data_IF_569631176967
#
_entry.id   IF_569631176967
#
_cell.length_a   1.000
_cell.length_b   1.000
_cell.length_c   1.000
_cell.angle_alpha   90.00
_cell.angle_beta   90.00
_cell.angle_gamma   90.00
#
_symmetry.space_group_name_H-M   'P 1'
#
loop_
_entity.id
_entity.type
_entity.pdbx_description
1 polymer ?
#
# COMPACT_ATOMS: atom_id res chain seq x y z
N UNK A 1 6.12 14.67 4.84
CA UNK A 1 5.05 14.44 4.01
C UNK A 1 5.56 13.09 2.99
N UNK A 2 6.91 13.14 2.02
CA UNK A 2 7.51 11.86 1.11
C UNK A 2 8.11 11.26 1.78
N UNK A 3 8.90 11.04 3.12
CA UNK A 3 9.53 10.17 3.58
C UNK A 3 8.32 8.94 4.86
N UNK A 4 7.16 9.66 5.34
CA UNK A 4 6.32 8.65 5.83
C UNK A 4 5.55 8.01 4.75
N UNK A 5 4.66 8.70 4.16
CA UNK A 5 4.31 8.37 3.13
C UNK A 5 5.31 6.73 2.38
N UNK A 6 6.64 7.28 1.78
CA UNK A 6 7.40 6.44 1.69
C UNK A 6 7.81 5.07 2.25
N UNK A 7 7.82 5.51 3.34
CA UNK A 7 8.01 4.18 4.63
C UNK A 7 6.94 3.84 4.38
N UNK A 8 5.62 4.19 4.86
CA UNK A 8 4.57 3.49 4.40
C UNK A 8 4.27 2.38 3.76
N UNK A 9 4.18 3.16 2.41
CA UNK A 9 4.23 2.11 0.85
C UNK A 9 6.02 1.26 0.90
N UNK A 10 6.51 1.47 0.97
CA UNK A 10 7.43 0.45 1.70
C UNK A 10 7.36 -0.82 2.73
N UNK A 11 6.65 -0.13 3.12
CA UNK A 11 6.51 -1.24 4.16
C UNK A 11 5.31 -2.20 3.76
N UNK A 12 3.98 -1.75 2.93
CA UNK A 12 3.43 -2.40 2.41
C UNK A 12 3.91 -3.18 0.73
N UNK A 13 4.74 -2.85 0.56
CA UNK A 13 5.36 -3.69 -0.43
C UNK A 13 6.27 -4.55 0.33
N UNK A 14 6.95 -4.84 1.36
CA UNK A 14 7.62 -5.68 2.34
C UNK A 14 6.21 -6.61 2.72
N UNK A 15 5.34 -6.18 3.22
CA UNK A 15 4.35 -6.83 3.52
C UNK A 15 3.73 -7.82 2.71
N UNK A 16 3.32 -7.44 1.51
CA UNK A 16 3.32 -7.96 0.99
C UNK A 16 4.05 -9.46 0.14
N UNK A 17 5.28 -8.78 -0.02
CA UNK A 17 6.51 -10.33 -0.48
C UNK A 17 6.62 -11.65 0.50
N UNK A 18 6.33 -10.20 1.80
CA UNK A 18 6.04 -11.53 3.05
C UNK A 18 4.68 -12.81 3.14
N UNK A 19 4.23 -12.29 2.90
CA UNK A 19 3.03 -12.81 2.38
C UNK A 19 2.63 -14.17 1.41
N UNK A 20 3.76 -13.32 0.40
CA UNK A 20 3.57 -14.16 -0.95
C UNK A 20 4.73 -15.45 -0.62
N UNK A 21 5.89 -15.45 0.04
CA UNK A 21 6.96 -15.94 0.58
C UNK A 21 6.13 -17.36 1.57
N UNK A 22 5.23 -16.46 2.63
CA UNK A 22 5.02 -17.45 4.10
C UNK A 22 3.65 -18.63 3.11
N UNK A 23 2.90 -17.89 1.93
CA UNK A 23 1.86 -18.57 1.29
C UNK A 23 2.24 -20.13 0.84
N UNK A 24 3.35 -20.69 0.70
CA UNK A 24 3.72 -22.27 0.93
C UNK A 24 3.08 -23.01 1.46
N UNK A 25 2.54 -22.90 2.47
CA UNK A 25 2.30 -24.02 3.14
C UNK A 25 0.37 -23.81 2.95
N UNK A 26 0.17 -22.96 2.72
CA UNK A 26 -1.96 -22.45 2.29
C UNK A 26 -2.06 -22.60 0.75
N UNK A 27 -0.89 -22.91 0.13
CA UNK A 27 -0.57 -22.62 -1.54
C UNK A 27 -2.08 -22.98 -2.65
N UNK A 28 -3.02 -23.52 -2.21
CA UNK A 28 -3.86 -24.03 -3.11
C UNK A 28 -4.77 -22.79 -2.42
N UNK A 29 -5.49 -22.52 -1.45
CA UNK A 29 -6.35 -21.44 -1.38
C UNK A 29 -5.71 -20.07 -1.63
N UNK A 30 -4.42 -19.91 -1.28
CA UNK A 30 -4.02 -18.78 -1.61
C UNK A 30 -3.68 -18.37 -2.83
N UNK A 31 -3.50 -19.49 -3.60
CA UNK A 31 -3.29 -18.94 -5.28
C UNK A 31 -4.08 -18.61 -6.35
N UNK A 32 -5.39 -19.39 -5.83
CA UNK A 32 -6.66 -19.34 -6.26
C UNK A 32 -7.66 -17.61 -5.68
N UNK A 33 -6.65 -16.68 -5.06
CA UNK A 33 -6.84 -15.56 -4.18
C UNK A 33 -5.61 -15.06 -4.61
N UNK A 34 -4.56 -15.50 -5.30
CA UNK A 34 -3.21 -14.76 -5.41
C UNK A 34 -3.08 -14.56 -7.34
N UNK A 35 -4.20 -15.35 -7.76
CA UNK A 35 -4.01 -15.20 -9.46
C UNK A 35 -5.59 -14.31 -10.02
N UNK A 36 -5.88 -13.92 -9.11
CA UNK A 36 -6.93 -13.11 -8.97
C UNK A 36 -6.58 -11.37 -8.51
N UNK A 37 -6.75 -10.70 -9.38
CA UNK A 37 -6.66 -8.96 -8.99
C UNK A 37 -7.49 -8.58 -7.83
N UNK A 38 -8.46 -9.28 -6.95
CA UNK A 38 -9.45 -9.30 -6.17
C UNK A 38 -8.56 -9.03 -5.07
N UNK A 39 -7.36 -9.72 -4.61
CA UNK A 39 -6.87 -9.41 -3.38
C UNK A 39 -5.95 -7.97 -3.22
N UNK A 40 -5.29 -7.84 -4.19
CA UNK A 40 -4.63 -6.21 -4.50
C UNK A 40 -5.89 -5.00 -5.08
N UNK A 41 -6.86 -5.86 -5.27
CA UNK A 41 -7.95 -4.73 -4.80
C UNK A 41 -8.41 -4.84 -3.34
N UNK A 42 -8.85 -5.87 -2.66
CA UNK A 42 -8.97 -5.40 -1.30
C UNK A 42 -8.15 -5.11 -0.37
N UNK A 43 -6.75 -5.21 -0.38
CA UNK A 43 -5.99 -4.64 -0.03
C UNK A 43 -5.96 -2.80 -0.62
N UNK A 44 -5.83 -2.47 -1.87
CA UNK A 44 -6.02 -1.22 -2.00
C UNK A 44 -7.39 -0.63 -1.80
N UNK A 45 -8.33 -1.24 -1.17
CA UNK A 45 -9.58 -0.74 -0.89
C UNK A 45 -9.46 -0.04 0.60
N UNK A 46 -8.90 -0.90 1.05
CA UNK A 46 -8.15 -1.41 2.66
C UNK A 46 -7.81 -0.14 3.32
N UNK A 47 -6.30 0.11 2.70
CA UNK A 47 -5.21 0.96 2.34
C UNK A 47 -5.71 2.32 1.92
N UNK A 48 -6.97 2.40 1.08
CA UNK A 48 -7.69 3.46 0.46
C UNK A 48 -8.28 4.34 1.51
N UNK A 49 -8.80 3.59 2.61
CA UNK A 49 -9.68 4.13 3.81
C UNK A 49 -8.85 4.41 4.97
N UNK A 50 -7.75 3.22 5.61
CA UNK A 50 -7.32 3.21 6.34
C UNK A 50 -6.05 4.43 6.36
N UNK A 51 -5.61 4.75 5.10
CA UNK A 51 -4.90 5.81 4.96
C UNK A 51 -5.41 6.88 5.27
N UNK A 52 -6.50 7.55 4.91
CA UNK A 52 -6.88 9.03 5.05
C UNK A 52 -7.33 8.96 6.40
N UNK A 53 -7.75 8.08 7.18
CA UNK A 53 -8.23 7.84 8.95
C UNK A 53 -7.16 7.88 9.38
N UNK A 54 -6.02 7.49 9.32
CA UNK A 54 -4.86 7.08 9.91
C UNK A 54 -4.15 8.99 9.93
N UNK A 55 -4.46 9.66 8.86
CA UNK A 55 -4.18 11.09 8.40
C UNK A 55 -4.78 12.40 9.50
N UNK A 56 -5.77 11.68 10.13
CA UNK A 56 -6.35 12.27 10.51
C UNK A 56 -6.07 12.68 12.41
N UNK A 57 -5.58 11.58 12.41
CA UNK A 57 -5.23 11.73 14.28
C UNK A 57 -3.74 12.70 14.26
N UNK A 58 -3.05 12.44 13.19
CA UNK A 58 -1.47 13.16 12.21
C UNK A 58 -1.73 14.65 12.23
N UNK A 59 -3.16 15.01 11.85
CA UNK A 59 -3.40 16.53 11.82
C UNK A 59 -3.63 16.96 13.31
N UNK A 60 -4.69 16.12 13.90
CA UNK A 60 -5.71 16.51 15.38
C UNK A 60 -4.17 16.60 16.47
N UNK A 61 -3.20 15.79 16.19
CA UNK A 61 -2.48 16.41 17.77
C UNK A 61 -1.16 16.63 17.24
N UNK A 62 -0.70 16.37 16.14
CA UNK A 62 0.56 17.29 15.44
C UNK A 62 0.24 18.58 14.96
N UNK A 63 -0.49 18.80 14.24
CA UNK A 63 -0.93 20.15 13.63
C UNK A 63 0.05 20.01 12.09
N UNK A 64 1.06 19.20 11.84
CA UNK A 64 1.59 18.90 10.91
C UNK A 64 1.55 19.58 9.37
N UNK A 65 -0.03 19.58 9.32
CA UNK A 65 -0.89 19.83 7.99
C UNK A 65 -2.26 20.36 8.37
N UNK A 66 -2.58 20.94 7.35
CA UNK A 66 -3.87 21.66 7.06
C UNK A 66 -4.34 21.55 5.40
N UNK A 67 -5.37 21.07 5.17
CA UNK A 67 -6.02 21.00 4.11
C UNK A 67 -6.91 22.40 3.94
N UNK A 68 -6.22 22.99 3.08
CA UNK A 68 -6.95 24.47 3.04
C UNK A 68 -8.42 24.43 2.30
N UNK A 69 -8.05 23.67 1.05
CA UNK A 69 -10.22 23.35 0.63
C UNK A 69 -10.25 21.95 0.48
N UNK A 70 -10.78 21.53 2.05
CA UNK A 70 -10.89 19.93 2.09
C UNK A 70 -12.75 19.87 1.51
N UNK A 71 -13.19 19.03 0.95
CA UNK A 71 -14.41 18.97 0.33
C UNK A 71 -14.94 18.11 1.70
N UNK A 72 -14.25 17.30 2.43
CA UNK A 72 -14.52 16.44 3.30
C UNK A 72 -14.39 16.28 4.74
N UNK A 73 -15.52 16.36 5.59
CA UNK A 73 -14.89 16.37 6.83
C UNK A 73 -15.15 15.51 7.95
N UNK A 74 -14.16 14.83 8.05
CA UNK A 74 -14.09 13.59 9.04
C UNK A 74 -13.43 13.99 10.29
N UNK A 75 -14.48 13.55 11.18
CA UNK A 75 -13.97 13.85 12.94
C UNK A 75 -13.03 15.15 12.97
N UNK A 76 -14.31 15.94 12.46
CA UNK A 76 -14.26 17.39 12.80
C UNK A 76 -12.94 18.40 11.86
N UNK A 77 -11.74 17.37 11.34
CA UNK A 77 -10.66 18.09 10.34
C UNK A 77 -10.66 17.77 9.10
N UNK A 78 -10.50 18.53 7.98
CA UNK A 78 -11.11 18.74 6.83
C UNK A 78 -10.09 18.18 5.72
N UNK A 79 -10.51 16.65 4.97
CA UNK A 79 -9.94 15.74 4.15
C UNK A 79 -10.07 16.12 2.26
N UNK A 80 -8.86 16.36 1.65
CA UNK A 80 -9.58 15.92 0.36
C UNK A 80 -9.80 14.85 0.01
N UNK A 81 -11.17 14.84 -0.84
CA UNK A 81 -11.68 13.69 -1.33
C UNK A 81 -10.73 12.66 -1.95
N UNK A 82 -9.79 13.50 -3.05
CA UNK A 82 -9.22 12.99 -3.97
C UNK A 82 -7.91 12.52 -3.09
N UNK A 83 -8.01 12.31 -1.54
CA UNK A 83 -6.76 12.18 -0.87
C UNK A 83 -6.70 10.20 -1.11
N UNK A 84 -8.35 9.17 -0.68
CA UNK A 84 -8.44 8.41 -0.66
C UNK A 84 -8.45 7.67 -2.35
N UNK A 85 -8.56 8.38 -3.29
CA UNK A 85 -8.54 8.22 -4.79
C UNK A 85 -6.96 8.00 -5.09
N UNK A 86 -6.29 9.13 -4.63
CA UNK A 86 -4.86 8.71 -4.77
C UNK A 86 -4.17 7.43 -4.16
N UNK A 87 -4.24 6.94 -2.35
CA UNK A 87 -4.38 5.96 -2.12
C UNK A 87 -4.75 4.92 -2.46
N UNK A 88 -5.88 4.53 -3.37
CA UNK A 88 -6.36 3.18 -3.96
C UNK A 88 -5.38 3.54 -4.92
N UNK A 89 -5.22 4.28 -6.02
CA UNK A 89 -4.57 4.18 -7.44
C UNK A 89 -3.48 3.51 -7.11
N UNK A 90 -2.61 4.16 -5.97
CA UNK A 90 -0.99 3.88 -5.89
C UNK A 90 -0.66 2.55 -5.46
N UNK A 91 -1.64 2.03 -4.45
CA UNK A 91 -1.57 0.75 -3.85
C UNK A 91 -1.31 -0.31 -5.42
N UNK A 92 -2.10 -0.87 -6.25
CA UNK A 92 -1.65 -1.65 -7.43
C UNK A 92 -0.51 -1.11 -8.35
N UNK A 93 -0.26 0.21 -8.29
CA UNK A 93 1.48 0.42 -8.96
C UNK A 93 2.36 -0.11 -8.26
N UNK A 94 2.05 0.41 -7.16
CA UNK A 94 3.40 -0.54 -6.00
C UNK A 94 3.43 -2.00 -5.66
N UNK A 95 2.54 -2.42 -6.06
CA UNK A 95 1.96 -4.07 -6.00
C UNK A 95 3.13 -4.65 -7.23
N UNK A 96 2.43 -3.76 -8.36
CA UNK A 96 3.39 -4.35 -9.52
C UNK A 96 4.91 -4.09 -9.77
N UNK A 97 5.04 -3.37 -9.09
CA UNK A 97 6.76 -2.33 -8.77
C UNK A 97 7.45 -3.81 -7.88
N UNK A 98 6.91 -3.84 -6.86
CA UNK A 98 7.80 -5.04 -5.55
C UNK A 98 7.24 -6.11 -6.32
N UNK A 99 6.72 -6.57 -7.26
CA UNK A 99 6.53 -8.08 -8.17
C UNK A 99 7.82 -7.90 -8.79
N UNK A 100 8.12 -6.29 -9.65
CA UNK A 100 9.06 -6.42 -11.14
C UNK A 100 10.24 -6.35 -10.01
N UNK A 101 10.47 -5.96 -9.08
CA UNK A 101 11.69 -5.94 -8.51
C UNK A 101 11.94 -6.92 -7.81
N UNK A 102 11.22 -7.60 -7.25
CA UNK A 102 11.37 -9.26 -6.70
C UNK A 102 11.86 -10.05 -7.62
N UNK A 103 11.58 -10.04 -9.11
CA UNK A 103 11.67 -10.98 -10.03
C UNK A 103 13.41 -10.47 -10.67
N UNK A 104 13.59 -9.29 -10.85
CA UNK A 104 14.72 -8.81 -11.03
C UNK A 104 15.97 -9.04 -10.15
N UNK A 105 15.73 -8.76 -8.84
CA UNK A 105 16.67 -9.43 -8.04
C UNK A 105 16.59 -11.14 -7.90
N UNK A 106 15.95 -11.93 -8.44
CA UNK A 106 15.60 -12.94 -8.41
C UNK A 106 16.33 -13.57 -9.12
N UNK A 107 16.63 -12.86 -10.96
CA UNK A 107 17.65 -13.02 -11.80
C UNK A 107 18.91 -12.80 -11.86
N UNK A 108 19.76 -11.30 -11.44
CA UNK A 108 20.68 -11.13 -10.75
C UNK A 108 21.03 -12.41 -9.40
N UNK A 109 20.82 -12.92 -8.84
CA UNK A 109 21.26 -14.01 -7.63
C UNK A 109 21.35 -14.87 -8.98
N UNK A 110 20.45 -15.35 -9.79
CA UNK A 110 20.97 -16.74 -10.55
C UNK A 110 22.02 -16.85 -11.12
N UNK A 111 22.38 -15.38 -11.69
CA UNK A 111 23.45 -14.86 -12.92
C UNK A 111 24.97 -15.08 -11.83
N UNK A 112 25.21 -14.72 -10.85
CA UNK A 112 26.13 -14.60 -9.38
C UNK A 112 26.57 -15.98 -9.54
N UNK A 113 25.48 -16.97 -9.66
CA UNK A 113 25.79 -18.90 -8.40
C UNK A 113 26.47 -19.22 -10.29
N UNK A 114 26.29 -19.04 -11.65
CA UNK A 114 26.79 -19.90 -12.49
C UNK A 114 28.03 -19.49 -12.94
#
# INVERSE_FOLDING_TARGET
VPLLLGAFYCTIGLLQLYLDEKATSAAEFLWLFLDGTWLGFALACFVGIACPIAEIPLMKIFHLWNYPNADIQLFGEGLISWTTTCYFVYTPFLINLSRWLKSSFADDSDQIVQ
#
